data_IF_127717760322
#
_entry.id   IF_127717760322
#
_cell.length_a   1.000
_cell.length_b   1.000
_cell.length_c   1.000
_cell.angle_alpha   90.00
_cell.angle_beta   90.00
_cell.angle_gamma   90.00
#
_symmetry.space_group_name_H-M   'P 1'
#
loop_
_entity.id
_entity.type
_entity.pdbx_description
1 polymer ?
#
# COMPACT_ATOMS: atom_id res chain seq x y z
N UNK A 1 10.24 6.68 -17.56
CA UNK A 1 8.92 8.12 -16.94
C UNK A 1 8.26 6.90 -16.14
N UNK A 2 8.05 6.13 -15.05
CA UNK A 2 7.10 5.20 -14.22
C UNK A 2 7.63 4.98 -12.65
N UNK A 3 8.25 5.55 -12.16
CA UNK A 3 8.54 5.32 -10.64
C UNK A 3 7.77 5.98 -9.84
N UNK A 4 7.59 7.32 -10.51
CA UNK A 4 6.63 8.20 -9.63
C UNK A 4 4.95 7.98 -9.60
N UNK A 5 4.64 7.31 -10.48
CA UNK A 5 2.90 6.75 -9.86
C UNK A 5 3.02 5.35 -9.39
N UNK A 6 3.95 4.61 -9.10
CA UNK A 6 4.33 3.74 -7.86
C UNK A 6 4.68 4.29 -6.82
N UNK A 7 5.31 5.57 -6.60
CA UNK A 7 5.16 5.85 -5.08
C UNK A 7 3.67 6.65 -4.68
N UNK A 8 3.34 6.92 -5.64
CA UNK A 8 2.34 7.54 -5.22
C UNK A 8 1.09 6.36 -4.63
N UNK A 9 0.46 5.03 -5.23
CA UNK A 9 0.11 4.27 -4.99
C UNK A 9 0.19 3.45 -4.32
N UNK A 10 1.44 3.40 -3.65
CA UNK A 10 2.02 2.99 -2.08
C UNK A 10 1.63 3.96 -1.09
N UNK A 11 1.97 5.15 -1.15
CA UNK A 11 1.15 6.47 -0.13
C UNK A 11 -0.26 6.30 -0.27
N UNK A 12 -0.93 6.35 -1.11
CA UNK A 12 -2.20 5.79 -0.70
C UNK A 12 -2.27 4.66 0.02
N UNK A 13 -2.04 3.39 -0.47
CA UNK A 13 -2.07 2.08 -0.11
C UNK A 13 -1.65 2.14 1.36
N UNK A 14 -0.84 2.83 2.31
CA UNK A 14 -0.62 3.19 3.56
C UNK A 14 -1.04 3.56 3.87
N UNK A 15 -1.60 5.09 3.13
CA UNK A 15 -2.78 5.87 4.15
C UNK A 15 -4.00 5.01 4.80
N UNK A 16 -4.24 4.16 3.51
CA UNK A 16 -5.69 3.14 3.48
C UNK A 16 -5.45 2.15 4.72
N UNK A 17 -4.45 1.93 4.27
CA UNK A 17 -4.34 0.36 5.44
C UNK A 17 -4.38 0.88 6.78
N UNK A 18 -3.77 2.37 7.27
CA UNK A 18 -3.55 2.88 8.62
C UNK A 18 -5.00 3.44 9.10
N UNK A 19 -5.99 3.67 7.89
CA UNK A 19 -6.81 4.00 8.09
C UNK A 19 -9.00 2.57 8.58
N UNK A 20 -7.86 1.47 8.08
CA UNK A 20 -8.45 0.18 8.31
C UNK A 20 -9.23 -0.11 7.18
N UNK A 21 -8.86 -0.14 6.33
CA UNK A 21 -9.57 -0.17 4.34
C UNK A 21 -9.28 -1.70 4.09
N UNK A 22 -10.25 -2.52 3.86
CA UNK A 22 -10.00 -3.45 3.46
C UNK A 22 -8.49 -4.00 2.36
N UNK A 23 -8.63 -4.69 2.16
CA UNK A 23 -7.52 -4.58 0.87
C UNK A 23 -7.82 -5.37 -0.45
N UNK A 24 -9.17 -5.72 -0.33
CA UNK A 24 -9.47 -5.84 -1.81
C UNK A 24 -9.98 -4.15 -2.41
N UNK A 25 -10.47 -3.03 -1.56
CA UNK A 25 -10.84 -1.63 -2.15
C UNK A 25 -9.55 -1.17 -2.25
N UNK A 26 -8.20 -1.05 -1.42
CA UNK A 26 -6.96 -0.80 -1.77
C UNK A 26 -6.55 -1.18 -2.71
N UNK A 27 -6.62 -2.45 -2.89
CA UNK A 27 -6.43 -3.03 -4.22
C UNK A 27 -6.65 -2.03 -5.54
N UNK A 28 -7.95 -2.00 -5.32
CA UNK A 28 -8.56 -1.43 -6.93
C UNK A 28 -8.28 -0.04 -6.73
N UNK A 29 -8.14 0.40 -5.49
CA UNK A 29 -7.70 2.15 -5.99
C UNK A 29 -6.47 2.43 -6.20
N UNK A 30 -5.28 1.59 -5.88
CA UNK A 30 -4.11 1.84 -5.91
C UNK A 30 -3.33 0.62 -6.74
N UNK A 31 -4.51 -0.36 -7.68
CA UNK A 31 -4.04 -1.32 -8.51
C UNK A 31 -2.49 -1.96 -8.04
N UNK A 32 -2.02 -1.88 -6.55
CA UNK A 32 -1.03 -2.83 -6.10
C UNK A 32 -1.51 -4.45 -6.12
N UNK A 33 -0.81 -4.93 -6.22
CA UNK A 33 -1.02 -6.66 -5.47
C UNK A 33 -1.07 -6.92 -4.29
N UNK A 34 -1.57 -7.46 -3.80
CA UNK A 34 -1.71 -8.11 -2.32
C UNK A 34 -0.04 -8.24 -1.73
N UNK A 35 0.85 -8.83 -2.35
CA UNK A 35 1.53 -8.88 -2.05
C UNK A 35 2.63 -7.69 -1.86
N UNK A 36 2.36 -6.73 -2.77
CA UNK A 36 3.06 -5.06 -2.74
C UNK A 36 2.42 -4.19 -1.51
N UNK A 37 1.09 -4.83 -1.36
CA UNK A 37 1.19 -4.29 -0.24
C UNK A 37 1.22 -4.98 1.48
N UNK A 38 1.44 -6.35 1.23
CA UNK A 38 2.09 -7.13 2.68
C UNK A 38 3.13 -6.34 2.96
N UNK A 39 3.97 -5.82 1.94
CA UNK A 39 5.38 -5.35 1.81
C UNK A 39 5.21 -3.98 2.46
N UNK A 40 4.18 -3.41 1.81
CA UNK A 40 4.07 -2.08 2.77
C UNK A 40 3.68 -2.11 4.27
N UNK A 41 2.71 -2.82 4.63
CA UNK A 41 1.90 -3.25 6.14
C UNK A 41 3.52 -3.82 6.58
N UNK A 42 4.32 -4.78 6.06
CA UNK A 42 5.55 -5.00 7.04
C UNK A 42 6.87 -4.04 7.22
N UNK A 43 6.80 -3.15 5.75
CA UNK A 43 7.99 -2.38 6.02
C UNK A 43 7.72 -0.84 6.41
N UNK A 44 6.59 -0.30 6.55
CA UNK A 44 6.11 0.91 6.79
C UNK A 44 5.09 1.11 7.48
N UNK A 45 4.11 -0.08 8.25
CA UNK A 45 3.20 0.07 9.33
C UNK A 45 3.24 -0.47 10.76
N UNK A 46 4.52 -1.65 10.29
CA UNK A 46 4.64 -2.62 11.68
C UNK A 46 5.81 -2.77 10.69
N UNK A 47 7.19 -1.94 11.03
CA UNK A 47 8.82 -2.24 11.04
C UNK A 47 8.68 -2.54 12.22
N UNK A 48 8.80 -4.56 12.16
CA UNK A 48 8.93 -5.30 13.49
C UNK A 48 10.13 -4.81 14.01
N UNK A 49 9.92 -4.20 15.26
CA UNK A 49 10.70 -3.69 16.34
C UNK A 49 12.69 -3.45 15.65
#
# INVERSE_FOLDING_TARGET
>A
MNRENQQDAFKVAKKMMIDGEDWDKIMQETRLRLKDLKRIQQNEIDPHF
#
